data_IF_718131183920
#
_entry.id   IF_718131183920
#
_cell.length_a   1.000
_cell.length_b   1.000
_cell.length_c   1.000
_cell.angle_alpha   90.00
_cell.angle_beta   90.00
_cell.angle_gamma   90.00
#
_symmetry.space_group_name_H-M   'P 1'
#
loop_
_entity.id
_entity.type
_entity.pdbx_description
1 polymer ?
#
# COMPACT_ATOMS: atom_id res chain seq x y z
N UNK A 1 -36.72 27.06 -18.39
CA UNK A 1 -35.47 25.79 -18.27
C UNK A 1 -34.52 26.07 -17.13
N UNK A 2 -34.87 25.89 -15.72
CA UNK A 2 -33.55 25.50 -15.17
C UNK A 2 -32.67 24.88 -14.90
N UNK A 3 -31.37 24.83 -15.39
CA UNK A 3 -30.23 23.61 -15.44
C UNK A 3 -29.90 23.60 -14.24
N UNK A 4 -30.08 22.64 -13.34
CA UNK A 4 -29.10 22.53 -11.62
C UNK A 4 -28.09 21.80 -12.12
N UNK A 5 -27.02 22.44 -11.62
CA UNK A 5 -25.42 21.71 -11.91
C UNK A 5 -25.79 20.89 -11.23
N UNK A 6 -25.48 19.44 -11.52
CA UNK A 6 -25.08 18.32 -10.74
C UNK A 6 -23.65 18.55 -9.62
N UNK A 7 -23.64 18.94 -8.52
CA UNK A 7 -22.44 18.57 -7.73
C UNK A 7 -22.31 17.46 -7.51
N UNK A 8 -21.34 16.93 -8.10
CA UNK A 8 -20.46 15.02 -7.69
C UNK A 8 -19.88 15.83 -6.56
N UNK A 9 -20.38 15.83 -5.64
CA UNK A 9 -19.76 15.42 -3.88
C UNK A 9 -19.06 14.44 -4.27
N UNK A 10 -17.98 14.05 -4.51
CA UNK A 10 -16.36 12.98 -4.37
C UNK A 10 -16.39 12.89 -2.76
N UNK A 11 -16.86 12.03 -2.10
CA UNK A 11 -17.36 11.63 -0.59
C UNK A 11 -16.04 10.71 -1.06
N UNK A 12 -14.46 11.11 -0.21
CA UNK A 12 -13.58 10.31 0.23
C UNK A 12 -14.26 8.85 0.73
N UNK A 13 -13.63 8.08 0.25
CA UNK A 13 -14.15 6.93 1.21
C UNK A 13 -13.28 6.51 2.19
N UNK A 14 -13.49 6.71 3.23
CA UNK A 14 -12.71 6.28 4.51
C UNK A 14 -13.44 4.94 4.71
N UNK A 15 -12.68 3.44 4.43
CA UNK A 15 -13.00 2.66 4.86
C UNK A 15 -12.51 2.46 6.28
N UNK A 16 -12.87 2.28 6.97
CA UNK A 16 -12.89 2.04 8.33
C UNK A 16 -13.48 0.78 8.71
N UNK A 17 -12.82 -0.44 8.20
CA UNK A 17 -12.95 -1.30 9.24
C UNK A 17 -13.09 -1.74 10.70
N UNK A 18 -13.92 -2.53 10.98
CA UNK A 18 -14.77 -3.05 12.34
C UNK A 18 -13.91 -3.20 13.25
N UNK A 19 -14.25 -2.48 14.24
CA UNK A 19 -13.33 -2.50 15.37
C UNK A 19 -13.29 -4.02 16.25
N UNK A 20 -12.14 -4.61 16.41
CA UNK A 20 -11.70 -5.66 17.82
C UNK A 20 -10.89 -4.72 18.28
N UNK A 21 -10.63 -4.38 19.94
CA UNK A 21 -9.65 -3.60 20.41
C UNK A 21 -8.52 -3.89 20.06
N UNK A 22 -7.35 -3.41 20.19
CA UNK A 22 -6.08 -3.03 18.99
C UNK A 22 -5.06 -4.36 19.95
N UNK A 23 -5.40 -5.37 19.01
CA UNK A 23 -3.95 -6.55 19.61
C UNK A 23 -2.98 -5.49 18.94
N UNK A 24 -1.82 -5.13 20.21
CA UNK A 24 -0.84 -4.79 20.01
C UNK A 24 -0.34 -4.69 18.81
N UNK A 25 -0.03 -3.62 17.76
CA UNK A 25 0.78 -3.86 16.48
C UNK A 25 2.22 -4.93 16.56
N UNK A 26 2.25 -5.63 15.68
CA UNK A 26 3.64 -6.07 15.89
C UNK A 26 4.83 -4.86 15.89
N UNK A 27 5.74 -5.13 16.71
CA UNK A 27 6.70 -4.31 16.44
C UNK A 27 7.89 -4.57 16.15
N UNK A 28 8.61 -4.00 14.57
CA UNK A 28 9.28 -4.60 14.23
C UNK A 28 10.85 -3.67 13.82
N UNK A 29 10.52 -2.99 14.65
CA UNK A 29 11.88 -1.89 14.98
C UNK A 29 13.25 -2.67 15.18
N UNK A 30 13.31 -3.90 15.66
CA UNK A 30 14.18 -4.49 15.88
C UNK A 30 14.97 -5.48 14.67
N UNK A 31 14.06 -5.86 13.61
CA UNK A 31 14.08 -6.13 12.29
C UNK A 31 15.50 -5.05 11.58
N UNK A 32 16.36 -5.58 11.89
CA UNK A 32 17.75 -4.14 11.16
C UNK A 32 18.35 -5.30 9.97
N UNK A 33 17.79 -6.69 9.16
CA UNK A 33 18.97 -6.82 8.47
C UNK A 33 17.98 -8.07 7.88
N UNK A 34 18.18 -8.23 6.65
CA UNK A 34 17.80 -9.54 5.53
C UNK A 34 17.79 -10.70 6.45
N UNK A 35 19.01 -11.24 7.12
CA UNK A 35 19.06 -12.01 7.62
C UNK A 35 17.56 -12.48 9.16
N UNK A 36 17.69 -11.15 9.55
CA UNK A 36 16.12 -11.44 10.52
C UNK A 36 14.93 -10.94 10.03
N UNK A 37 14.77 -10.43 8.79
CA UNK A 37 13.63 -10.74 7.89
C UNK A 37 13.23 -12.11 7.53
N UNK A 38 14.53 -13.14 6.69
CA UNK A 38 13.77 -14.12 6.49
C UNK A 38 14.04 -14.94 7.55
N UNK A 39 14.13 -14.87 8.68
CA UNK A 39 13.51 -15.86 9.68
C UNK A 39 12.07 -15.51 10.01
N UNK A 40 11.70 -14.23 9.98
CA UNK A 40 10.32 -13.77 10.66
C UNK A 40 9.93 -14.30 9.46
N UNK A 41 10.44 -14.53 7.96
CA UNK A 41 9.59 -15.02 6.81
C UNK A 41 9.65 -16.64 6.95
N UNK A 42 10.26 -17.11 7.37
CA UNK A 42 10.12 -18.65 7.59
C UNK A 42 9.00 -19.16 9.26
N UNK A 43 9.25 -18.32 10.22
CA UNK A 43 8.37 -18.20 11.27
C UNK A 43 6.91 -17.73 11.10
N UNK A 44 6.31 -17.30 9.52
CA UNK A 44 5.08 -16.88 8.79
C UNK A 44 4.81 -15.46 9.55
N UNK A 45 5.81 -14.71 10.17
CA UNK A 45 5.33 -13.64 11.14
C UNK A 45 5.62 -12.21 9.45
N UNK A 46 6.56 -12.25 8.84
CA UNK A 46 6.75 -11.55 7.81
C UNK A 46 6.26 -12.18 6.20
N UNK A 47 6.16 -11.58 4.83
CA UNK A 47 6.38 -12.62 4.04
C UNK A 47 6.68 -11.50 2.86
N UNK A 48 7.93 -11.75 1.76
CA UNK A 48 8.28 -11.13 1.00
C UNK A 48 7.31 -10.90 0.29
N UNK A 49 7.72 -9.61 -0.42
CA UNK A 49 6.52 -8.80 -1.27
C UNK A 49 7.24 -7.96 -2.48
N UNK A 50 6.37 -7.71 -3.16
CA UNK A 50 6.96 -6.69 -4.47
C UNK A 50 6.43 -5.17 -3.71
N UNK A 51 7.70 -3.91 -3.39
CA UNK A 51 6.86 -2.73 -3.15
C UNK A 51 5.82 -2.05 -4.09
N UNK A 52 6.77 -2.24 -5.48
CA UNK A 52 5.64 -1.77 -6.41
C UNK A 52 5.25 -3.01 -7.04
N UNK A 53 3.84 -3.25 -7.16
CA UNK A 53 2.83 -4.52 -7.50
C UNK A 53 3.18 -4.76 -8.81
N UNK A 54 3.98 -6.31 -9.20
CA UNK A 54 3.95 -6.88 -10.18
C UNK A 54 2.62 -6.35 -11.13
N UNK A 55 1.58 -6.66 -11.15
CA UNK A 55 0.52 -6.72 -11.27
C UNK A 55 0.19 -5.27 -12.59
N UNK A 56 0.62 -3.92 -11.79
CA UNK A 56 1.19 -2.51 -12.22
C UNK A 56 2.16 -2.57 -13.17
N UNK A 57 3.05 -3.62 -13.16
CA UNK A 57 4.75 -3.41 -14.09
C UNK A 57 6.10 -3.33 -12.95
N UNK A 58 5.86 -4.20 -11.83
CA UNK A 58 6.63 -3.58 -10.71
C UNK A 58 7.35 -4.97 -10.86
N UNK A 59 8.95 -4.46 -11.10
CA UNK A 59 10.17 -5.33 -11.21
C UNK A 59 10.68 -6.62 -10.13
N UNK A 60 10.59 -7.55 -10.54
CA UNK A 60 10.80 -8.78 -9.24
C UNK A 60 12.72 -8.57 -9.03
N UNK A 61 12.96 -7.77 -8.65
CA UNK A 61 14.22 -7.02 -8.46
C UNK A 61 14.78 -6.87 -7.32
N UNK A 62 16.05 -6.99 -6.15
CA UNK A 62 16.17 -7.04 -5.00
C UNK A 62 16.13 -5.55 -4.45
N UNK A 63 15.63 -4.70 -5.24
CA UNK A 63 15.71 -3.49 -4.67
C UNK A 63 13.97 -3.19 -4.56
N UNK A 64 13.08 -4.01 -5.58
CA UNK A 64 11.82 -3.99 -5.42
C UNK A 64 11.08 -4.76 -4.20
N UNK A 65 11.87 -5.60 -3.66
CA UNK A 65 11.55 -6.43 -2.18
C UNK A 65 11.58 -5.75 -1.16
N UNK A 66 10.70 -6.24 -0.23
CA UNK A 66 10.06 -5.40 0.54
C UNK A 66 9.61 -6.75 1.68
N UNK A 67 9.86 -6.44 3.04
CA UNK A 67 9.06 -7.93 4.39
C UNK A 67 7.88 -6.70 4.91
N UNK A 68 6.91 -7.42 5.03
CA UNK A 68 5.30 -6.84 4.92
C UNK A 68 4.78 -8.38 5.61
N UNK A 69 3.71 -8.37 7.29
CA UNK A 69 3.31 -8.92 7.88
C UNK A 69 2.02 -9.51 6.70
N UNK A 70 1.47 -10.44 7.06
CA UNK A 70 0.32 -11.21 6.10
C UNK A 70 -0.77 -10.82 5.97
N UNK A 71 -1.27 -10.27 7.23
CA UNK A 71 -2.67 -9.23 7.22
C UNK A 71 -2.30 -7.83 6.68
N UNK A 72 -1.26 -7.48 6.33
CA UNK A 72 -1.04 -5.68 5.50
C UNK A 72 -0.91 -6.43 4.00
N UNK A 73 -0.54 -7.70 3.96
CA UNK A 73 -0.72 -8.06 2.02
C UNK A 73 -1.76 -8.11 2.20
N UNK A 74 -2.85 -8.72 2.78
CA UNK A 74 -4.16 -9.26 2.69
C UNK A 74 -4.58 -7.50 2.27
N UNK A 75 -4.55 -6.72 3.03
CA UNK A 75 -5.06 -5.36 2.99
C UNK A 75 -4.55 -4.47 1.52
N UNK A 76 -3.58 -4.74 1.42
CA UNK A 76 -2.53 -4.37 0.20
C UNK A 76 -3.34 -4.49 -1.16
N UNK A 77 -4.07 -6.27 -1.22
CA UNK A 77 -3.89 -6.53 -2.29
C UNK A 77 -5.67 -6.10 -2.81
N UNK A 78 -6.38 -5.66 -2.03
CA UNK A 78 -7.91 -5.19 -2.09
C UNK A 78 -7.27 -3.68 -3.16
N UNK A 79 -6.52 -2.69 -2.04
CA UNK A 79 -6.48 -1.26 -2.91
C UNK A 79 -5.36 -1.70 -4.22
N UNK A 80 -4.60 -2.52 -4.78
CA UNK A 80 -3.37 -2.93 -5.85
C UNK A 80 -5.06 -3.53 -6.95
N UNK A 81 -6.11 -4.11 -6.37
CA UNK A 81 -7.21 -4.60 -6.87
C UNK A 81 -8.23 -3.23 -7.72
N UNK A 82 -7.71 -2.17 -7.19
CA UNK A 82 -8.67 -0.98 -7.46
C UNK A 82 -7.72 -0.53 -8.07
N UNK A 83 -6.49 -0.01 -8.10
CA UNK A 83 -5.26 0.57 -9.18
C UNK A 83 -5.09 0.19 -10.14
N UNK A 84 -5.09 -1.86 -10.30
CA UNK A 84 -5.34 -2.44 -11.71
C UNK A 84 -6.55 -2.44 -12.57
N UNK A 85 -7.84 -1.69 -11.95
CA UNK A 85 -8.94 -1.18 -12.49
C UNK A 85 -8.89 -0.24 -13.37
N UNK A 86 -8.14 1.08 -12.20
CA UNK A 86 -8.00 2.20 -12.81
C UNK A 86 -6.65 2.43 -13.70
N UNK A 87 -5.79 1.68 -13.91
CA UNK A 87 -5.14 1.14 -14.63
C UNK A 87 -5.16 1.08 -15.94
N UNK A 88 -6.70 -0.11 -16.41
CA UNK A 88 -6.80 -0.54 -17.26
C UNK A 88 -8.32 1.00 -17.74
N UNK A 89 -9.02 1.35 -17.14
CA UNK A 89 -9.88 2.01 -17.55
C UNK A 89 -9.01 3.44 -18.09
N UNK A 90 -7.52 3.48 -17.58
CA UNK A 90 -7.30 4.63 -18.29
C UNK A 90 -7.01 6.30 -17.62
N UNK A 91 -8.18 5.77 -15.86
CA UNK A 91 -8.01 6.46 -15.23
C UNK A 91 -6.39 7.32 -14.08
N UNK A 92 -5.21 6.24 -14.15
CA UNK A 92 -4.17 6.08 -14.14
C UNK A 92 -3.08 6.01 -14.85
N UNK A 93 -2.05 6.67 -15.15
CA UNK A 93 -1.06 6.35 -16.01
C UNK A 93 0.16 5.99 -15.16
N UNK A 94 0.35 7.24 -13.92
CA UNK A 94 1.57 7.13 -13.13
C UNK A 94 1.03 6.26 -11.77
N UNK A 95 2.00 6.05 -11.20
CA UNK A 95 2.18 5.58 -9.96
C UNK A 95 3.38 6.03 -9.03
N UNK A 96 3.47 5.96 -8.11
CA UNK A 96 4.50 5.73 -7.23
C UNK A 96 4.33 5.07 -5.69
N UNK A 97 5.26 4.18 -5.35
CA UNK A 97 5.36 3.46 -3.79
C UNK A 97 5.87 3.81 -3.07
N UNK A 98 5.92 4.49 -2.14
CA UNK A 98 6.83 4.71 -0.84
C UNK A 98 6.71 4.18 0.24
N UNK A 99 7.36 3.24 0.66
CA UNK A 99 7.72 2.24 2.08
C UNK A 99 8.48 3.49 3.11
N UNK A 100 7.79 4.07 4.28
CA UNK A 100 8.44 5.17 5.32
C UNK A 100 8.72 4.24 6.45
N UNK A 101 10.00 3.66 6.76
CA UNK A 101 10.89 3.62 7.50
C UNK A 101 11.21 3.58 8.77
N UNK A 102 11.07 3.05 9.93
CA UNK A 102 11.11 3.70 11.48
C UNK A 102 12.47 2.89 11.57
N UNK A 103 13.55 4.55 12.01
CA UNK A 103 14.89 3.63 12.69
C UNK A 103 15.29 3.04 11.64
N UNK A 104 16.29 1.98 12.31
CA UNK A 104 17.03 0.92 11.31
C UNK A 104 16.29 -0.55 11.20
N UNK A 105 15.15 0.22 10.97
CA UNK A 105 14.04 -1.60 10.89
C UNK A 105 14.08 -1.65 8.96
N UNK A 106 14.17 -2.41 8.69
CA UNK A 106 13.95 -3.06 7.16
C UNK A 106 12.75 -3.39 7.01
N UNK A 107 11.49 -3.36 7.64
CA UNK A 107 10.43 -3.71 7.58
C UNK A 107 9.70 -2.30 7.88
N UNK A 108 8.96 -2.04 6.26
CA UNK A 108 8.57 -0.38 6.91
C UNK A 108 7.14 -0.21 7.78
N UNK A 109 7.33 0.48 8.53
CA UNK A 109 6.52 1.67 9.64
C UNK A 109 5.09 1.71 8.65
N UNK A 110 5.30 2.14 7.54
CA UNK A 110 4.09 2.78 6.46
C UNK A 110 3.89 2.54 4.73
N UNK A 111 3.32 2.14 4.38
CA UNK A 111 3.20 2.34 2.99
C UNK A 111 2.13 3.27 2.49
N UNK A 112 2.93 4.02 1.70
CA UNK A 112 2.28 5.39 1.02
C UNK A 112 2.25 4.46 -0.48
N UNK A 113 0.68 4.65 -1.70
CA UNK A 113 0.61 4.77 -2.64
C UNK A 113 -0.08 5.46 -3.27
N UNK A 114 0.40 6.23 -3.73
CA UNK A 114 0.15 7.71 -4.94
C UNK A 114 0.10 7.29 -6.53
N UNK A 115 -1.41 7.52 -7.01
CA UNK A 115 -1.47 6.72 -7.97
C UNK A 115 -2.01 8.24 -8.86
N UNK A 116 -2.49 9.07 -10.53
CA UNK A 116 -2.28 9.83 -10.86
C UNK A 116 -2.40 9.97 -12.22
N UNK A 117 -3.07 10.41 -13.28
CA UNK A 117 -2.99 10.13 -14.65
C UNK A 117 -2.47 11.98 -14.96
N UNK A 118 -1.45 11.88 -15.94
CA UNK A 118 -0.85 12.71 -16.55
C UNK A 118 -1.37 13.61 -16.51
N UNK A 119 -1.25 15.08 -16.16
CA UNK A 119 -2.18 16.53 -16.86
C UNK A 119 -3.29 16.69 -15.68
N UNK A 120 -3.21 15.85 -14.78
CA UNK A 120 -4.42 15.65 -13.91
C UNK A 120 -4.30 16.25 -12.66
N UNK A 121 -4.73 17.39 -11.42
CA UNK A 121 -4.12 17.74 -10.09
C UNK A 121 -5.03 16.83 -9.51
N UNK A 122 -5.39 15.76 -9.45
CA UNK A 122 -6.58 14.42 -8.48
C UNK A 122 -5.41 13.52 -8.47
N UNK A 123 -5.15 12.92 -6.96
CA UNK A 123 -4.85 11.91 -7.29
C UNK A 123 -5.22 10.85 -6.36
N UNK A 124 -5.06 9.48 -6.83
CA UNK A 124 -5.80 8.68 -5.73
C UNK A 124 -4.52 8.52 -4.90
N UNK A 125 -4.68 7.96 -3.47
CA UNK A 125 -3.79 8.04 -2.43
C UNK A 125 -4.23 6.80 -1.47
N UNK A 126 -3.58 6.17 -0.89
CA UNK A 126 -3.90 5.27 0.08
C UNK A 126 -2.39 5.10 0.75
N UNK A 127 -2.65 4.92 2.28
CA UNK A 127 -2.16 4.84 3.23
C UNK A 127 -2.16 3.52 3.60
N UNK A 128 -1.33 2.53 4.01
CA UNK A 128 -0.98 1.28 4.67
C UNK A 128 -0.42 2.02 6.02
N UNK A 129 -0.86 2.01 7.38
CA UNK A 129 -0.34 1.56 8.52
C UNK A 129 0.23 0.30 8.47
N UNK A 130 1.54 -0.29 8.97
CA UNK A 130 2.36 -1.47 8.96
C UNK A 130 2.16 -1.89 10.48
N UNK A 131 3.03 -1.06 11.05
CA UNK A 131 3.62 -1.07 12.53
C UNK A 131 3.68 0.13 13.52
#
# INVERSE_FOLDING_TARGET
MSILPSLFLAIPAVVMAGGLAPAKRPDFSAVTSVAAARKLVADGYLVESLAFPAELGGPPDKENIIYLPPAVVTTRALVIGTLKRMSRDGSIDRMKVEPDYRGDSIVPARLRMTAWRSGEKTKFEAVIEVW
#
